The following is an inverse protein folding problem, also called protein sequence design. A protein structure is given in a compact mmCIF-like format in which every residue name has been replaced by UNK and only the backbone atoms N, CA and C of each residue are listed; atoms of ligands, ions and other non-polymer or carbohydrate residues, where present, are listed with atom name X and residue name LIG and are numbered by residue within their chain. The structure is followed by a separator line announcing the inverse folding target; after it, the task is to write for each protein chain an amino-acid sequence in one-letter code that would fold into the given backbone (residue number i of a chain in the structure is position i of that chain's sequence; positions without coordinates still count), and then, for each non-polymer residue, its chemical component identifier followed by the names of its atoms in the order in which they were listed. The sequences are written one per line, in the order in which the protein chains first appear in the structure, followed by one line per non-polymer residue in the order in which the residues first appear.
data_IF_673727212432
#
_entry.id   IF_673727212432
#
_cell.length_a   1.000
_cell.length_b   1.000
_cell.length_c   1.000
_cell.angle_alpha   90.00
_cell.angle_beta   90.00
_cell.angle_gamma   90.00
#
_symmetry.space_group_name_H-M   'P 1'
#
loop_
_entity.id
_entity.type
_entity.pdbx_description
1 polymer ?
#
# COMPACT_ATOMS: atom_id res chain seq x y z
N UNK A 1 60.06 29.13 13.02
CA UNK A 1 60.37 30.65 14.30
C UNK A 1 58.31 30.82 14.35
N UNK A 2 57.98 29.99 15.44
CA UNK A 2 58.60 30.36 16.64
C UNK A 2 57.24 30.73 18.03
N UNK A 3 56.65 30.32 18.82
CA UNK A 3 56.71 29.92 20.13
C UNK A 3 55.55 30.99 20.67
N UNK A 4 54.56 30.83 21.20
CA UNK A 4 54.49 29.85 23.12
C UNK A 4 53.22 30.37 23.22
N UNK A 5 52.24 29.12 23.49
CA UNK A 5 52.63 29.01 25.46
C UNK A 5 51.30 29.89 26.32
N UNK A 6 50.40 29.35 26.91
CA UNK A 6 50.44 27.97 27.66
C UNK A 6 49.14 27.63 28.37
N UNK A 7 48.90 26.77 28.88
CA UNK A 7 48.95 26.17 29.75
C UNK A 7 47.86 25.98 30.88
N UNK A 8 47.62 24.98 31.79
CA UNK A 8 46.39 24.66 32.59
C UNK A 8 45.91 23.26 32.96
N UNK A 9 47.10 22.50 33.44
CA UNK A 9 47.31 21.31 33.93
C UNK A 9 45.64 20.40 34.52
N UNK A 10 45.57 19.45 35.05
CA UNK A 10 44.69 18.62 35.93
C UNK A 10 44.11 17.25 35.47
N UNK A 11 45.18 16.56 35.66
CA UNK A 11 45.03 15.02 36.22
C UNK A 11 44.38 14.88 37.12
N UNK A 12 43.39 13.18 37.21
CA UNK A 12 43.25 12.75 38.14
C UNK A 12 42.56 11.45 37.77
N UNK A 13 42.94 10.08 37.41
CA UNK A 13 42.17 9.11 38.17
C UNK A 13 41.49 8.67 39.35
N UNK A 14 40.21 8.11 39.49
CA UNK A 14 39.76 7.87 40.66
C UNK A 14 38.24 7.04 40.59
N UNK A 15 38.67 5.98 40.61
CA UNK A 15 38.00 4.56 41.28
C UNK A 15 37.24 4.80 42.15
N UNK A 16 35.68 5.35 42.67
CA UNK A 16 34.82 5.46 44.02
C UNK A 16 33.68 4.47 43.89
N UNK A 17 34.11 3.59 44.11
CA UNK A 17 32.90 2.63 44.81
C UNK A 17 32.09 3.83 45.73
N UNK A 18 30.98 4.40 45.44
CA UNK A 18 30.20 5.44 46.11
C UNK A 18 29.24 4.77 46.38
N UNK A 19 28.78 3.94 47.75
CA UNK A 19 27.60 3.27 48.31
C UNK A 19 26.39 4.61 48.91
N UNK A 20 25.79 4.61 48.33
CA UNK A 20 24.18 5.46 48.37
C UNK A 20 23.76 5.05 49.00
N UNK A 21 23.51 4.65 50.77
CA UNK A 21 22.50 3.93 51.03
C UNK A 21 21.98 5.47 52.15
N UNK A 22 20.71 5.82 51.26
CA UNK A 22 19.87 7.38 52.67
C UNK A 22 18.66 7.73 51.84
N UNK A 23 17.62 6.66 52.23
CA UNK A 23 16.30 7.27 52.92
C UNK A 23 15.69 7.99 52.33
N UNK A 24 14.62 7.45 51.02
CA UNK A 24 13.16 7.95 51.01
C UNK A 24 12.59 9.63 51.65
N UNK A 25 12.81 9.81 49.82
CA UNK A 25 11.82 10.89 49.50
C UNK A 25 10.59 9.96 48.49
N UNK A 26 9.77 9.35 49.07
CA UNK A 26 8.77 8.75 47.91
C UNK A 26 8.31 10.12 47.35
N UNK A 27 8.43 9.86 46.04
CA UNK A 27 7.38 10.70 45.02
C UNK A 27 6.37 9.84 44.48
N UNK A 28 4.98 9.70 45.32
CA UNK A 28 4.41 8.64 44.89
C UNK A 28 4.57 8.64 43.00
N UNK A 29 4.61 9.68 42.09
CA UNK A 29 4.01 10.05 40.93
C UNK A 29 5.18 9.76 40.00
N UNK A 30 6.56 9.55 40.11
CA UNK A 30 7.40 9.70 39.30
C UNK A 30 7.82 7.80 38.81
N UNK A 31 7.67 7.44 39.70
CA UNK A 31 7.87 5.65 39.49
C UNK A 31 6.20 5.10 38.72
N UNK A 32 5.40 5.67 39.08
CA UNK A 32 4.15 4.95 38.75
C UNK A 32 4.02 5.91 36.58
N UNK A 33 4.74 6.91 36.60
CA UNK A 33 4.38 7.21 35.20
C UNK A 33 5.00 6.31 34.86
N UNK A 34 6.96 6.34 34.83
CA UNK A 34 7.81 5.19 34.16
C UNK A 34 7.58 3.93 34.05
N UNK A 35 6.48 3.24 34.55
CA UNK A 35 5.79 1.92 34.78
C UNK A 35 4.63 1.99 33.27
N UNK A 36 4.28 3.28 34.15
CA UNK A 36 2.79 3.37 32.72
C UNK A 36 2.98 3.77 31.45
N UNK A 37 4.54 4.38 31.41
CA UNK A 37 5.12 4.36 29.78
C UNK A 37 5.54 3.32 29.45
N UNK A 38 6.51 2.26 29.96
CA UNK A 38 6.60 1.25 29.70
C UNK A 38 5.76 0.11 29.65
N UNK A 39 4.41 -0.13 30.20
CA UNK A 39 3.16 -0.45 29.74
C UNK A 39 2.64 0.02 28.66
N UNK A 40 2.62 1.45 27.68
CA UNK A 40 2.38 1.93 27.09
C UNK A 40 3.10 1.71 25.67
N UNK A 41 4.44 1.36 26.23
CA UNK A 41 5.74 1.25 24.61
C UNK A 41 5.51 -0.61 24.24
N UNK A 42 5.17 -1.40 25.43
CA UNK A 42 5.12 -2.82 25.53
C UNK A 42 3.80 -3.03 24.64
N UNK A 43 3.02 -2.47 25.15
CA UNK A 43 1.68 -2.49 24.16
C UNK A 43 1.14 -1.89 22.67
N UNK A 44 2.53 -0.87 22.40
CA UNK A 44 2.43 -0.54 21.07
C UNK A 44 3.57 -1.49 20.06
N UNK A 45 4.32 -1.80 21.15
CA UNK A 45 5.22 -2.64 20.42
C UNK A 45 4.52 -4.33 20.19
N UNK A 46 3.41 -4.81 20.61
CA UNK A 46 2.66 -5.72 20.64
C UNK A 46 1.70 -5.37 19.21
N UNK A 47 1.17 -4.57 19.31
CA UNK A 47 0.59 -3.74 18.27
C UNK A 47 1.18 -3.92 16.99
N UNK A 48 2.38 -3.29 17.44
CA UNK A 48 3.05 -2.83 15.97
C UNK A 48 3.52 -4.15 14.88
N UNK A 49 3.93 -5.77 16.04
CA UNK A 49 3.99 -6.97 15.91
C UNK A 49 3.01 -7.45 14.95
N UNK A 50 1.85 -7.23 15.73
CA UNK A 50 0.74 -7.71 15.12
C UNK A 50 0.48 -7.73 14.31
N UNK A 51 0.54 -5.53 13.44
CA UNK A 51 0.27 -5.07 12.23
C UNK A 51 1.35 -5.35 11.14
N UNK A 52 2.00 -6.31 11.37
CA UNK A 52 3.49 -6.35 11.18
C UNK A 52 3.39 -6.34 9.32
N UNK A 53 2.60 -6.82 8.50
CA UNK A 53 2.30 -7.25 7.37
C UNK A 53 1.68 -6.16 6.89
N UNK A 54 1.11 -5.18 7.40
CA UNK A 54 0.13 -4.08 6.99
C UNK A 54 0.95 -2.56 6.73
N UNK A 55 2.12 -2.54 7.35
CA UNK A 55 3.31 -1.35 7.10
C UNK A 55 4.20 -2.25 6.08
N UNK A 56 4.59 -1.26 5.01
CA UNK A 56 5.69 -1.54 4.32
C UNK A 56 6.89 -0.23 4.89
N UNK A 57 7.88 -0.61 5.58
CA UNK A 57 9.09 0.49 5.28
C UNK A 57 10.43 -0.02 4.21
N UNK A 58 10.13 1.07 3.38
CA UNK A 58 10.93 0.97 2.33
C UNK A 58 12.06 2.21 2.30
N UNK A 59 13.57 1.23 2.34
CA UNK A 59 14.51 2.47 2.34
C UNK A 59 14.85 2.26 0.95
N UNK A 60 14.80 3.36 0.90
CA UNK A 60 15.46 3.59 -0.48
C UNK A 60 16.99 4.24 -1.01
N UNK A 61 17.66 4.71 0.90
CA UNK A 61 19.19 5.00 0.50
C UNK A 61 19.45 4.68 1.84
N UNK A 62 20.54 3.73 1.74
CA UNK A 62 21.32 3.91 3.21
C UNK A 62 22.64 4.34 2.87
N UNK A 63 22.25 4.96 4.19
CA UNK A 63 23.27 5.96 4.38
C UNK A 63 23.85 5.04 5.30
N UNK A 64 25.45 5.52 4.70
CA UNK A 64 26.52 4.95 5.61
C UNK A 64 26.95 6.29 7.09
N UNK A 65 27.08 5.53 7.83
CA UNK A 65 27.38 6.02 9.71
C UNK A 65 28.18 7.57 8.82
N UNK A 66 28.55 8.72 9.06
CA UNK A 66 28.57 9.96 8.74
C UNK A 66 28.54 10.69 7.66
N UNK A 67 27.92 10.42 6.77
CA UNK A 67 27.46 10.79 5.54
C UNK A 67 26.30 11.49 5.58
N UNK A 68 26.43 13.09 5.09
CA UNK A 68 25.58 13.99 5.33
C UNK A 68 24.59 13.32 3.97
N UNK A 69 22.99 14.04 4.08
CA UNK A 69 22.23 13.45 3.45
C UNK A 69 22.45 14.98 2.44
N UNK A 70 21.72 15.21 1.11
CA UNK A 70 21.66 15.98 0.28
C UNK A 70 20.44 16.94 0.40
N UNK A 71 20.61 17.97 0.38
CA UNK A 71 18.99 18.78 0.71
C UNK A 71 18.60 18.26 -0.88
N UNK A 72 17.01 17.87 -0.76
CA UNK A 72 15.80 17.96 -1.38
C UNK A 72 15.15 18.79 -2.17
N UNK A 73 15.72 19.35 -3.36
CA UNK A 73 15.33 20.35 -3.92
C UNK A 73 14.14 19.35 -4.93
N UNK A 74 13.01 20.14 -4.65
CA UNK A 74 11.97 19.39 -6.07
C UNK A 74 11.42 20.46 -7.17
N UNK A 75 12.21 19.97 -8.69
CA UNK A 75 11.92 20.74 -9.49
C UNK A 75 10.44 21.05 -9.85
N UNK A 76 9.43 20.23 -9.10
CA UNK A 76 8.10 20.82 -9.78
C UNK A 76 7.19 21.49 -8.59
N UNK A 77 6.50 22.87 -9.39
CA UNK A 77 5.57 23.25 -8.55
C UNK A 77 4.70 23.09 -7.88
N UNK A 78 4.19 23.72 -6.79
CA UNK A 78 3.12 23.20 -6.06
C UNK A 78 2.00 23.30 -7.05
N UNK A 79 0.92 22.85 -7.15
CA UNK A 79 0.12 22.43 -7.96
C UNK A 79 -1.01 21.86 -7.00
N UNK A 80 -2.09 22.74 -6.30
CA UNK A 80 -3.43 22.95 -6.10
C UNK A 80 -4.64 22.41 -6.67
N UNK A 81 -5.32 21.62 -6.16
CA UNK A 81 -6.95 21.52 -7.24
C UNK A 81 -7.54 20.71 -6.24
N UNK A 82 -8.47 21.60 -5.97
CA UNK A 82 -9.29 21.15 -4.55
C UNK A 82 -10.42 19.57 -5.22
N UNK A 83 -10.29 19.67 -6.39
CA UNK A 83 -10.98 17.94 -7.13
C UNK A 83 -9.85 16.88 -7.04
N UNK A 84 -8.53 16.87 -6.71
CA UNK A 84 -7.49 16.07 -6.66
C UNK A 84 -6.96 16.08 -5.46
N UNK A 85 -6.79 17.36 -5.01
CA UNK A 85 -6.42 17.26 -3.60
C UNK A 85 -6.07 16.22 -2.90
N UNK A 86 -7.85 15.60 -2.44
CA UNK A 86 -8.57 14.68 -1.35
C UNK A 86 -8.93 13.93 -2.13
N UNK A 87 -8.89 12.26 -1.74
CA UNK A 87 -9.54 11.33 -2.44
C UNK A 87 -11.28 11.71 -2.09
N UNK A 88 -11.94 12.55 -1.07
CA UNK A 88 -13.02 12.51 -0.53
C UNK A 88 -13.64 13.61 -1.80
N UNK A 89 -13.22 14.65 -2.04
CA UNK A 89 -13.22 15.76 -2.77
C UNK A 89 -13.66 14.86 -4.33
N UNK A 90 -12.90 14.22 -4.71
CA UNK A 90 -12.75 13.19 -5.83
C UNK A 90 -14.26 12.27 -5.87
N UNK A 91 -14.33 11.33 -4.94
CA UNK A 91 -15.40 10.40 -4.93
C UNK A 91 -16.66 11.69 -4.92
N UNK A 92 -16.96 12.44 -3.76
CA UNK A 92 -17.91 13.08 -3.49
C UNK A 92 -18.14 13.77 -5.41
N UNK A 93 -17.59 14.40 -6.17
CA UNK A 93 -17.68 14.69 -7.35
C UNK A 93 -18.24 13.14 -8.37
N UNK A 94 -17.54 11.92 -7.79
CA UNK A 94 -17.98 11.01 -8.49
C UNK A 94 -19.07 10.78 -8.73
N UNK A 95 -19.81 10.99 -7.54
CA UNK A 95 -21.22 10.72 -7.22
C UNK A 95 -22.41 11.74 -7.44
N UNK A 96 -21.99 12.83 -7.30
CA UNK A 96 -22.59 13.72 -7.63
C UNK A 96 -22.89 14.14 -9.07
N UNK A 97 -22.34 13.53 -10.22
CA UNK A 97 -22.17 13.53 -11.67
C UNK A 97 -21.98 12.05 -12.14
N UNK A 98 -22.45 10.96 -11.19
CA UNK A 98 -22.28 9.59 -11.62
C UNK A 98 -21.28 9.13 -12.69
N UNK A 99 -20.22 9.58 -11.89
CA UNK A 99 -19.04 8.91 -12.84
C UNK A 99 -19.08 7.41 -12.24
N UNK A 100 -18.70 6.40 -12.93
CA UNK A 100 -18.56 5.04 -12.74
C UNK A 100 -17.54 4.91 -13.47
N UNK A 101 -16.44 3.65 -12.54
CA UNK A 101 -15.44 2.98 -13.36
C UNK A 101 -15.72 1.63 -13.21
N UNK A 102 -17.02 1.19 -13.10
CA UNK A 102 -17.29 -0.60 -13.05
C UNK A 102 -16.57 -0.99 -14.89
N UNK A 103 -17.40 -0.34 -15.76
CA UNK A 103 -17.24 -0.98 -17.09
C UNK A 103 -16.13 -0.13 -17.62
N UNK A 104 -15.35 -0.89 -18.89
CA UNK A 104 -14.19 0.09 -19.57
C UNK A 104 -15.30 1.37 -20.38
N UNK A 105 -16.34 1.09 -21.03
CA UNK A 105 -17.06 2.25 -21.43
C UNK A 105 -17.39 3.39 -20.61
N UNK A 106 -17.67 3.28 -19.34
CA UNK A 106 -18.38 4.07 -18.17
C UNK A 106 -17.00 5.14 -17.83
N UNK A 107 -15.87 3.77 -17.70
CA UNK A 107 -14.51 4.48 -17.48
C UNK A 107 -14.29 5.25 -18.35
N UNK A 108 -14.46 5.21 -19.69
CA UNK A 108 -13.71 6.09 -20.45
C UNK A 108 -14.63 7.42 -19.93
N UNK A 109 -15.83 7.46 -20.22
CA UNK A 109 -16.95 8.44 -19.99
C UNK A 109 -16.26 9.10 -18.71
N UNK A 110 -16.05 8.70 -18.05
CA UNK A 110 -15.62 9.10 -16.32
C UNK A 110 -14.59 10.20 -16.48
N UNK A 111 -13.33 9.41 -17.50
CA UNK A 111 -12.16 9.61 -17.95
C UNK A 111 -12.31 11.02 -18.73
N UNK A 112 -12.90 11.26 -19.64
CA UNK A 112 -12.80 11.94 -20.17
C UNK A 112 -13.69 13.61 -19.65
N UNK A 113 -14.77 13.26 -18.98
CA UNK A 113 -14.79 14.47 -18.20
C UNK A 113 -14.30 14.60 -17.01
N UNK A 114 -13.39 14.18 -16.37
CA UNK A 114 -12.08 14.33 -15.80
C UNK A 114 -11.55 14.85 -16.12
N UNK A 115 -10.83 14.84 -17.41
CA UNK A 115 -9.98 15.16 -18.09
C UNK A 115 -10.61 17.30 -18.53
N UNK A 116 -11.68 16.72 -18.66
CA UNK A 116 -12.68 18.10 -19.65
C UNK A 116 -12.71 19.10 -18.31
N UNK A 117 -12.75 18.48 -17.58
CA UNK A 117 -12.68 19.40 -15.75
C UNK A 117 -11.75 19.73 -15.15
N UNK A 118 -10.80 18.70 -15.26
CA UNK A 118 -9.00 19.16 -15.37
C UNK A 118 -8.79 20.26 -16.02
N UNK A 119 -8.90 20.17 -17.50
CA UNK A 119 -8.19 21.13 -18.61
C UNK A 119 -9.13 22.38 -18.60
N UNK A 120 -10.41 22.34 -17.70
CA UNK A 120 -11.30 23.77 -17.76
C UNK A 120 -10.39 24.43 -16.48
N UNK A 121 -10.25 23.64 -15.42
CA UNK A 121 -9.42 24.49 -14.25
C UNK A 121 -8.17 24.42 -14.14
N UNK A 122 -7.36 24.15 -15.33
CA UNK A 122 -6.05 24.33 -15.48
C UNK A 122 -5.91 25.72 -16.04
N UNK A 123 -7.14 25.74 -16.93
CA UNK A 123 -7.11 27.05 -18.26
C UNK A 123 -7.52 28.07 -17.27
N UNK A 124 -8.30 28.22 -15.90
CA UNK A 124 -8.54 28.81 -15.03
C UNK A 124 -7.73 29.61 -13.89
N UNK A 125 -7.03 28.59 -13.71
CA UNK A 125 -5.93 28.57 -12.66
C UNK A 125 -4.50 29.37 -13.13
N UNK A 126 -4.28 29.01 -14.83
CA UNK A 126 -3.04 29.72 -15.57
C UNK A 126 -3.38 31.01 -15.67
N UNK A 127 -5.00 31.29 -16.17
CA UNK A 127 -5.13 32.70 -16.00
C UNK A 127 -5.00 33.43 -14.79
N UNK A 128 -5.77 33.24 -13.79
CA UNK A 128 -4.92 33.74 -12.61
C UNK A 128 -3.97 33.90 -11.91
N UNK A 129 -3.00 32.74 -12.35
CA UNK A 129 -1.36 32.89 -12.25
C UNK A 129 -0.98 34.16 -12.91
N UNK A 130 -1.32 34.21 -14.18
CA UNK A 130 -0.89 35.00 -15.32
C UNK A 130 -1.29 36.44 -14.89
N UNK A 131 -2.76 36.36 -13.74
CA UNK A 131 -3.31 37.87 -13.41
C UNK A 131 -2.27 38.35 -12.47
N UNK A 132 -2.13 37.54 -11.82
CA UNK A 132 -1.54 38.06 -10.32
C UNK A 132 0.36 38.33 -10.27
N UNK A 133 0.51 37.44 -11.77
CA UNK A 133 1.90 37.62 -12.31
C UNK A 133 1.94 39.42 -12.41
N UNK A 134 1.19 39.51 -13.24
CA UNK A 134 0.64 41.06 -13.97
C UNK A 134 0.59 42.51 -13.06
N UNK A 135 -0.20 41.62 -11.72
CA UNK A 135 -0.39 42.69 -10.54
C UNK A 135 0.71 42.81 -10.34
N UNK A 136 1.74 42.36 -9.87
CA UNK A 136 3.01 41.93 -8.88
C UNK A 136 4.12 42.95 -9.80
N UNK A 137 4.05 42.31 -11.21
CA UNK A 137 5.19 43.70 -12.29
C UNK A 137 4.31 44.98 -12.32
N UNK A 138 3.02 45.19 -12.19
CA UNK A 138 2.92 46.68 -11.88
C UNK A 138 2.86 47.16 -11.05
N UNK A 139 3.43 46.88 -9.92
CA UNK A 139 3.65 47.45 -8.42
C UNK A 139 4.96 48.55 -8.53
N UNK A 140 5.10 49.27 -9.72
CA UNK A 140 6.29 50.12 -10.32
C UNK A 140 5.64 51.17 -11.18
N UNK A 141 5.04 52.15 -10.67
CA UNK A 141 4.41 53.50 -10.81
C UNK A 141 3.17 53.27 -11.98
N UNK A 142 2.39 54.29 -10.99
CA UNK A 142 2.26 55.28 -11.47
C UNK A 142 1.11 56.28 -10.85
N UNK A 143 1.39 57.46 -10.59
CA UNK A 143 0.46 58.15 -9.81
C UNK A 143 -1.03 58.55 -10.25
N UNK A 144 -1.86 59.05 -8.66
CA UNK A 144 -3.41 59.56 -9.01
C UNK A 144 -4.26 59.60 -10.09
N UNK A 145 -5.22 59.50 -10.29
CA UNK A 145 -6.05 60.29 -10.91
C UNK A 145 -7.54 59.43 -10.71
N UNK A 146 -8.75 60.44 -10.27
CA UNK A 146 -9.51 59.99 -9.69
C UNK A 146 -10.68 59.22 -10.89
N UNK A 147 -11.84 59.08 -10.36
CA UNK A 147 -12.76 57.73 -10.78
C UNK A 147 -14.43 58.36 -11.74
N UNK A 148 -14.54 57.65 -13.00
CA UNK A 148 -15.55 58.34 -13.93
C UNK A 148 -16.04 56.90 -14.45
N UNK A 149 -17.28 56.33 -13.73
CA UNK A 149 -18.45 55.49 -14.44
C UNK A 149 -18.18 54.91 -16.15
N UNK A 150 -18.90 53.63 -15.63
CA UNK A 150 -20.51 53.40 -16.44
C UNK A 150 -19.85 52.38 -17.88
N UNK A 151 -19.70 50.95 -17.32
CA UNK A 151 -20.75 50.37 -17.88
C UNK A 151 -20.79 50.39 -19.84
N UNK A 152 -20.59 48.67 -20.14
CA UNK A 152 -20.91 49.14 -21.85
C UNK A 152 -20.48 47.36 -22.00
N UNK A 153 -21.42 46.52 -21.81
CA UNK A 153 -20.99 45.75 -22.94
C UNK A 153 -21.38 45.45 -24.52
N UNK A 154 -20.33 44.77 -24.81
CA UNK A 154 -20.17 44.52 -26.57
C UNK A 154 -19.38 43.22 -26.69
N UNK A 155 -19.83 42.22 -27.22
CA UNK A 155 -19.64 41.25 -27.69
C UNK A 155 -19.33 40.81 -28.91
N UNK A 156 -18.90 40.14 -29.13
CA UNK A 156 -17.70 39.08 -30.39
C UNK A 156 -17.63 37.75 -30.48
N UNK A 157 -18.13 36.82 -30.43
CA UNK A 157 -18.54 36.40 -31.69
C UNK A 157 -17.51 36.30 -32.83
N UNK A 158 -17.05 34.93 -32.81
CA UNK A 158 -15.67 34.38 -33.81
C UNK A 158 -16.14 32.64 -33.86
N UNK A 159 -17.06 32.84 -34.81
CA UNK A 159 -17.22 30.97 -35.26
C UNK A 159 -15.76 30.48 -36.03
N UNK A 160 -15.58 29.29 -36.01
CA UNK A 160 -14.62 28.48 -36.24
C UNK A 160 -15.61 27.09 -36.74
N UNK A 161 -15.88 26.46 -37.58
CA UNK A 161 -16.42 25.63 -38.82
C UNK A 161 -15.29 24.49 -38.22
N UNK A 162 -15.64 23.23 -38.21
CA UNK A 162 -15.02 22.06 -38.50
C UNK A 162 -16.51 20.86 -38.58
N UNK A 163 -16.10 20.38 -40.35
CA UNK A 163 -16.95 19.44 -40.65
C UNK A 163 -16.47 18.33 -40.36
N UNK A 164 -18.01 17.44 -40.19
CA UNK A 164 -17.65 16.25 -39.86
C UNK A 164 -17.35 15.38 -41.18
N UNK A 165 -16.96 13.93 -40.54
CA UNK A 165 -16.61 13.01 -41.65
C UNK A 165 -16.47 11.50 -41.16
N UNK A 166 -18.08 11.41 -40.98
CA UNK A 166 -17.86 9.55 -40.34
C UNK A 166 -17.45 8.84 -41.53
N UNK A 167 -17.42 7.29 -40.26
CA UNK A 167 -16.88 6.17 -40.78
C UNK A 167 -17.29 5.16 -40.45
N UNK A 168 -17.68 3.97 -40.41
CA UNK A 168 -18.22 2.96 -39.73
C UNK A 168 -17.82 1.95 -39.64
N UNK A 169 -17.75 0.52 -38.82
CA UNK A 169 -17.12 -0.59 -39.11
C UNK A 169 -17.73 -1.49 -38.16
N UNK A 170 -18.69 -2.21 -38.58
CA UNK A 170 -18.90 -3.54 -37.54
C UNK A 170 -18.63 -4.81 -38.61
N UNK A 171 -17.95 -5.33 -37.99
CA UNK A 171 -17.37 -6.99 -37.92
C UNK A 171 -16.91 -7.87 -37.11
N UNK A 172 -18.06 -9.02 -36.64
CA UNK A 172 -18.05 -9.77 -35.76
C UNK A 172 -16.85 -10.82 -36.19
N UNK A 173 -16.67 -11.73 -34.96
CA UNK A 173 -17.02 -13.45 -35.43
C UNK A 173 -15.70 -13.96 -35.21
N UNK A 174 -15.32 -15.26 -34.77
CA UNK A 174 -14.94 -16.12 -34.86
C UNK A 174 -13.27 -16.05 -33.64
N UNK A 175 -12.89 -17.25 -32.79
CA UNK A 175 -13.08 -18.61 -32.84
C UNK A 175 -11.80 -18.63 -33.67
N UNK A 176 -10.87 -19.23 -31.90
CA UNK A 176 -9.24 -19.31 -32.07
C UNK A 176 -8.75 -20.06 -30.59
N UNK A 177 -8.75 -21.14 -30.52
CA UNK A 177 -8.68 -22.29 -29.49
C UNK A 177 -7.14 -22.68 -30.02
N UNK A 178 -6.06 -22.13 -29.06
CA UNK A 178 -4.83 -22.54 -28.97
C UNK A 178 -4.79 -23.05 -27.64
N UNK A 179 -3.75 -24.15 -27.46
CA UNK A 179 -3.36 -25.16 -26.63
C UNK A 179 -2.86 -24.20 -25.49
N UNK A 180 -3.31 -23.07 -24.36
CA UNK A 180 -3.00 -22.66 -23.30
C UNK A 180 -3.52 -21.78 -22.87
N UNK A 181 -5.00 -22.25 -22.51
CA UNK A 181 -6.11 -21.35 -21.69
C UNK A 181 -6.98 -22.99 -20.75
N UNK A 182 -5.29 -23.26 -20.06
CA UNK A 182 -6.67 -24.26 -18.60
C UNK A 182 -6.79 -22.65 -18.04
N UNK A 183 -8.57 -22.97 -17.87
CA UNK A 183 -9.21 -22.14 -17.09
C UNK A 183 -8.67 -21.76 -15.73
N UNK A 184 -9.11 -20.61 -15.82
CA UNK A 184 -7.96 -19.99 -14.18
C UNK A 184 -8.92 -20.85 -13.23
N UNK A 185 -9.83 -21.76 -13.15
CA UNK A 185 -10.54 -22.38 -12.23
C UNK A 185 -9.12 -23.85 -12.14
N UNK A 186 -9.34 -24.10 -12.86
CA UNK A 186 -8.12 -25.28 -13.24
C UNK A 186 -7.32 -25.13 -11.66
N UNK A 187 -6.25 -24.32 -12.43
CA UNK A 187 -5.20 -23.60 -11.24
C UNK A 187 -5.68 -23.47 -10.13
N UNK A 188 -6.88 -22.94 -9.65
CA UNK A 188 -7.35 -23.06 -8.53
C UNK A 188 -7.92 -24.25 -7.70
N UNK A 189 -7.95 -25.10 -8.64
CA UNK A 189 -8.80 -26.49 -8.04
C UNK A 189 -7.52 -27.48 -7.73
N UNK A 190 -6.56 -27.25 -8.83
CA UNK A 190 -5.04 -28.25 -8.85
C UNK A 190 -4.48 -27.52 -7.48
N UNK A 191 -4.28 -26.10 -7.57
CA UNK A 191 -3.97 -25.56 -5.87
C UNK A 191 -4.26 -26.03 -4.74
N UNK A 192 -5.50 -26.01 -4.35
CA UNK A 192 -6.80 -26.54 -3.67
C UNK A 192 -6.46 -27.97 -3.01
N UNK A 193 -6.50 -28.59 -4.36
CA UNK A 193 -5.59 -30.49 -4.26
C UNK A 193 -4.52 -30.27 -3.23
N UNK A 194 -3.50 -29.55 -3.77
CA UNK A 194 -1.75 -29.90 -3.06
C UNK A 194 -1.86 -29.32 -2.32
N UNK A 195 -2.50 -28.00 -1.56
CA UNK A 195 -2.61 -27.72 -0.78
C UNK A 195 -3.23 -28.67 0.79
N UNK A 196 -4.25 -28.72 0.24
CA UNK A 196 -5.07 -29.99 1.29
C UNK A 196 -4.39 -31.13 1.43
N UNK A 197 -3.83 -31.84 0.72
CA UNK A 197 -2.99 -32.85 0.91
C UNK A 197 -1.53 -32.48 1.24
N UNK A 198 -0.82 -31.60 1.51
CA UNK A 198 0.01 -30.76 2.23
C UNK A 198 -0.54 -31.00 3.73
N UNK A 199 -1.58 -30.28 4.14
CA UNK A 199 -2.32 -29.79 5.60
C UNK A 199 -2.63 -31.66 5.70
N UNK A 200 -3.41 -32.30 5.18
CA UNK A 200 -3.41 -33.41 5.80
C UNK A 200 -2.16 -34.29 6.29
N UNK A 201 -1.47 -34.17 5.29
CA UNK A 201 0.36 -35.15 5.80
C UNK A 201 0.82 -33.84 6.90
N UNK A 202 0.51 -32.71 7.02
CA UNK A 202 0.67 -31.98 8.77
C UNK A 202 0.13 -32.11 9.69
N UNK A 203 -1.13 -33.11 9.63
CA UNK A 203 -2.07 -33.15 10.21
C UNK A 203 -1.51 -34.75 11.15
N UNK A 204 -1.16 -35.75 9.96
CA UNK A 204 -0.80 -37.18 10.27
C UNK A 204 0.57 -37.26 11.01
N UNK A 205 1.58 -36.32 10.50
CA UNK A 205 2.60 -36.10 11.21
C UNK A 205 2.01 -35.20 12.53
N UNK A 206 1.68 -34.65 12.96
CA UNK A 206 1.43 -34.26 14.11
C UNK A 206 0.62 -35.54 15.24
N UNK A 207 -0.43 -35.84 14.47
CA UNK A 207 -0.92 -37.14 15.02
C UNK A 207 -0.14 -38.20 15.55
N UNK A 208 0.76 -38.55 14.45
CA UNK A 208 1.51 -39.65 14.52
C UNK A 208 2.88 -39.37 15.13
N UNK A 209 3.36 -38.23 16.07
CA UNK A 209 4.04 -37.51 16.33
C UNK A 209 5.64 -38.14 15.67
N UNK A 210 5.18 -38.36 14.78
CA UNK A 210 6.61 -39.13 13.67
C UNK A 210 7.48 -37.62 12.79
N UNK A 211 6.66 -36.74 13.05
CA UNK A 211 7.15 -35.36 12.50
C UNK A 211 7.52 -35.51 11.14
N UNK A 212 7.17 -36.29 10.20
CA UNK A 212 7.49 -36.79 8.71
C UNK A 212 7.92 -35.71 7.73
N UNK A 213 8.50 -35.91 6.65
CA UNK A 213 9.01 -34.58 6.00
C UNK A 213 8.23 -34.92 4.73
N UNK A 214 6.99 -33.76 4.18
CA UNK A 214 6.34 -34.33 3.17
C UNK A 214 6.74 -34.73 1.78
N UNK A 215 6.18 -35.67 0.95
CA UNK A 215 6.62 -35.97 -0.35
C UNK A 215 7.29 -35.11 -1.14
N UNK A 216 8.30 -35.11 -1.61
CA UNK A 216 9.55 -34.27 -2.24
C UNK A 216 8.56 -33.40 -3.07
N UNK A 217 8.00 -34.33 -4.38
CA UNK A 217 7.69 -33.87 -5.73
C UNK A 217 5.77 -32.94 -5.09
N UNK A 218 5.37 -33.17 -3.55
CA UNK A 218 4.54 -32.45 -3.43
C UNK A 218 5.05 -31.39 -2.93
N UNK A 219 6.08 -31.25 -1.68
CA UNK A 219 6.34 -30.08 -1.58
C UNK A 219 7.30 -29.42 -2.99
N UNK A 220 7.74 -29.55 -3.87
CA UNK A 220 8.04 -29.02 -5.21
C UNK A 220 7.15 -28.01 -5.81
N UNK A 221 5.68 -28.80 -5.58
CA UNK A 221 4.33 -28.41 -6.96
C UNK A 221 3.74 -27.36 -5.67
N UNK A 222 4.04 -27.14 -4.23
CA UNK A 222 4.00 -25.82 -3.40
C UNK A 222 4.52 -25.26 -3.51
N UNK A 223 6.24 -25.23 -3.78
CA UNK A 223 6.71 -24.18 -3.90
C UNK A 223 7.20 -23.27 -4.79
N UNK A 224 6.25 -24.28 -5.84
CA UNK A 224 5.78 -23.34 -7.43
C UNK A 224 4.59 -22.37 -7.61
N UNK A 225 4.06 -22.23 -6.27
CA UNK A 225 3.05 -21.68 -5.82
C UNK A 225 3.27 -20.82 -5.08
N UNK A 226 4.25 -20.54 -4.95
CA UNK A 226 4.83 -19.39 -3.58
C UNK A 226 5.93 -18.64 -4.22
N UNK A 227 5.99 -17.13 -3.40
CA UNK A 227 6.32 -16.55 -3.88
C UNK A 227 8.29 -16.75 -3.45
N UNK A 228 8.84 -16.49 -4.94
CA UNK A 228 10.32 -16.40 -4.98
C UNK A 228 11.39 -16.52 -3.52
N UNK A 229 11.33 -15.29 -2.67
CA UNK A 229 11.83 -15.07 -1.28
C UNK A 229 11.44 -15.95 -0.45
N UNK A 230 10.28 -16.90 -0.70
CA UNK A 230 9.76 -17.49 0.43
C UNK A 230 10.01 -18.91 0.07
N UNK A 231 10.20 -18.79 -1.40
CA UNK A 231 11.07 -20.67 -1.88
C UNK A 231 12.00 -20.62 -1.49
N UNK A 232 12.86 -19.64 -1.22
CA UNK A 232 14.44 -20.02 -1.23
C UNK A 232 14.28 -20.37 0.33
N UNK A 233 13.60 -19.98 1.20
CA UNK A 233 13.98 -20.18 2.41
C UNK A 233 13.34 -21.65 2.99
N UNK A 234 12.19 -21.58 2.52
CA UNK A 234 11.21 -22.77 2.23
C UNK A 234 11.76 -24.17 1.88
N UNK A 235 12.86 -23.84 1.15
CA UNK A 235 13.53 -25.14 0.54
C UNK A 235 14.67 -25.36 1.30
N UNK A 236 15.28 -24.13 2.05
CA UNK A 236 16.72 -24.53 2.41
C UNK A 236 15.98 -25.15 3.74
N UNK A 237 15.49 -24.75 4.24
CA UNK A 237 14.73 -25.26 5.66
C UNK A 237 14.45 -27.07 5.62
N UNK A 238 13.76 -27.17 4.65
CA UNK A 238 13.35 -28.47 3.97
C UNK A 238 14.88 -29.31 3.81
N UNK A 239 15.70 -28.72 3.57
CA UNK A 239 17.17 -29.60 2.70
C UNK A 239 17.76 -29.79 4.81
N UNK A 240 17.51 -28.60 5.46
CA UNK A 240 18.07 -29.03 6.81
C UNK A 240 17.54 -30.35 7.33
N UNK A 241 15.93 -29.94 7.34
CA UNK A 241 14.97 -30.81 8.28
C UNK A 241 15.58 -32.54 7.47
N UNK A 242 15.57 -32.76 6.37
CA UNK A 242 15.81 -33.94 5.33
C UNK A 242 17.58 -34.19 5.94
N UNK A 243 18.50 -33.68 5.07
CA UNK A 243 20.00 -33.90 5.29
C UNK A 243 20.48 -33.84 6.81
N UNK A 244 19.94 -32.71 7.57
CA UNK A 244 20.08 -32.62 8.73
C UNK A 244 21.30 -33.76 9.50
N UNK A 245 22.89 -33.49 10.12
CA UNK A 245 24.06 -34.14 10.41
C UNK A 245 23.66 -34.27 12.02
N UNK A 246 22.47 -33.69 12.27
CA UNK A 246 22.22 -33.39 13.31
C UNK A 246 22.03 -34.86 15.26
N UNK A 247 21.88 -34.56 16.05
CA UNK A 247 21.24 -36.02 16.76
C UNK A 247 20.04 -35.55 16.53
N UNK A 248 19.82 -36.97 15.93
CA UNK A 248 18.05 -37.70 16.36
C UNK A 248 16.95 -36.78 17.07
N UNK A 249 16.99 -36.02 18.15
CA UNK A 249 16.40 -35.74 19.00
C UNK A 249 15.87 -34.39 18.46
N UNK A 250 16.95 -33.69 18.29
CA UNK A 250 17.37 -32.45 17.24
C UNK A 250 16.80 -32.31 16.33
N UNK A 251 16.77 -33.17 15.47
CA UNK A 251 16.13 -32.92 14.05
C UNK A 251 14.81 -33.51 14.19
N UNK A 252 14.33 -34.42 15.20
CA UNK A 252 13.09 -34.41 15.43
C UNK A 252 12.11 -33.08 15.98
N UNK A 253 12.74 -32.35 16.46
CA UNK A 253 12.66 -30.67 17.25
C UNK A 253 11.83 -30.04 16.08
N UNK A 254 13.32 -29.88 15.14
CA UNK A 254 13.29 -29.09 13.94
C UNK A 254 12.19 -29.72 12.81
N UNK A 255 11.87 -30.88 12.92
CA UNK A 255 10.98 -31.08 11.74
C UNK A 255 9.63 -31.04 12.27
N UNK A 256 9.23 -31.10 13.48
CA UNK A 256 8.06 -30.54 14.19
C UNK A 256 7.74 -28.94 13.93
N UNK A 257 9.23 -28.45 14.69
CA UNK A 257 8.51 -26.83 14.40
C UNK A 257 8.74 -26.53 12.85
N UNK A 258 9.09 -27.26 11.84
CA UNK A 258 8.96 -27.16 10.53
C UNK A 258 7.25 -27.22 9.63
N UNK A 259 7.44 -28.51 10.15
CA UNK A 259 5.37 -28.97 9.90
C UNK A 259 4.82 -28.45 10.30
N UNK A 260 4.84 -27.57 12.01
CA UNK A 260 3.67 -26.63 12.20
C UNK A 260 3.61 -25.14 11.40
N UNK A 261 4.99 -25.07 10.79
CA UNK A 261 4.87 -23.59 9.80
C UNK A 261 4.35 -24.20 8.59
N UNK A 262 4.97 -25.28 8.26
CA UNK A 262 4.00 -25.76 7.06
C UNK A 262 2.24 -26.02 7.02
N UNK A 263 1.62 -26.21 8.29
CA UNK A 263 0.56 -26.45 8.79
C UNK A 263 0.11 -25.38 8.78
N UNK A 264 0.46 -24.11 8.71
CA UNK A 264 -0.15 -23.19 9.76
C UNK A 264 0.12 -22.11 7.82
N UNK A 265 1.56 -22.02 6.89
CA UNK A 265 0.71 -21.50 6.09
C UNK A 265 -0.28 -22.00 5.04
N UNK A 266 -0.46 -23.78 5.07
CA UNK A 266 -1.35 -24.41 4.54
C UNK A 266 -2.57 -23.74 4.90
N UNK A 267 -3.58 -23.79 6.04
CA UNK A 267 -4.10 -23.08 6.50
C UNK A 267 -4.43 -21.84 5.97
N UNK A 268 -3.34 -20.76 6.39
CA UNK A 268 -4.03 -19.41 5.78
C UNK A 268 -4.39 -19.79 4.52
N UNK A 269 -3.55 -20.44 3.61
CA UNK A 269 -3.76 -20.20 1.76
C UNK A 269 -5.04 -21.04 1.52
N UNK A 270 -5.44 -21.88 2.31
CA UNK A 270 -6.19 -22.79 1.79
C UNK A 270 -7.57 -21.61 2.61
N UNK A 271 -7.59 -20.58 3.52
CA UNK A 271 -8.85 -19.72 4.10
C UNK A 271 -8.58 -18.59 3.11
N UNK A 272 -7.76 -18.46 2.25
CA UNK A 272 -7.54 -17.26 0.40
C UNK A 272 -8.61 -17.74 -0.50
N UNK A 273 -8.01 -18.72 -0.40
CA UNK A 273 -8.60 -19.36 -1.66
C UNK A 273 -10.38 -19.85 -1.97
N UNK A 274 -10.82 -19.93 -0.63
CA UNK A 274 -12.13 -20.42 0.03
C UNK A 274 -12.84 -18.72 -0.14
N UNK A 275 -11.89 -17.99 0.25
CA UNK A 275 -12.28 -16.97 0.42
C UNK A 275 -12.67 -16.01 -1.39
N UNK A 276 -11.48 -16.37 -2.29
CA UNK A 276 -11.61 -16.32 -3.54
C UNK A 276 -12.84 -17.02 -4.49
N UNK A 277 -13.36 -18.19 -3.47
CA UNK A 277 -14.41 -19.16 -4.18
C UNK A 277 -15.37 -18.71 -4.10
N UNK A 278 -15.52 -18.29 -2.88
CA UNK A 278 -17.39 -17.68 -1.97
C UNK A 278 -17.92 -16.07 -2.75
N UNK A 279 -16.39 -15.67 -3.32
CA UNK A 279 -16.46 -14.20 -3.84
C UNK A 279 -17.13 -14.47 -5.52
N UNK A 280 -17.10 -15.54 -5.94
CA UNK A 280 -17.74 -16.25 -7.11
C UNK A 280 -18.99 -16.43 -7.07
N UNK A 281 -19.75 -16.82 -5.66
CA UNK A 281 -21.29 -17.27 -5.70
C UNK A 281 -22.00 -16.03 -5.41
N UNK A 282 -21.76 -14.75 -5.32
CA UNK A 282 -22.48 -13.43 -5.15
C UNK A 282 -22.95 -13.30 -6.32
N UNK A 283 -23.01 -13.34 -7.42
CA UNK A 283 -23.60 -12.89 -8.83
C UNK A 283 -25.29 -13.58 -9.15
N UNK A 284 -25.82 -13.83 -8.23
CA UNK A 284 -27.38 -14.33 -8.18
C UNK A 284 -28.07 -13.22 -8.46
N UNK A 285 -28.86 -12.82 -9.63
CA UNK A 285 -29.48 -11.94 -9.68
C UNK A 285 -30.47 -11.55 -8.88
N UNK A 286 -30.79 -9.86 -8.86
CA UNK A 286 -31.67 -9.27 -7.54
C UNK A 286 -33.12 -9.69 -8.37
N UNK A 287 -33.76 -10.80 -7.72
CA UNK A 287 -35.39 -10.70 -7.03
C UNK A 287 -35.98 -9.74 -7.48
N UNK A 288 -36.66 -9.24 -8.92
CA UNK A 288 -37.76 -8.46 -9.02
C UNK A 288 -38.57 -7.94 -7.81
N UNK A 289 -38.51 -6.80 -7.46
CA UNK A 289 -39.53 -6.62 -6.45
C UNK A 289 -41.20 -6.17 -7.47
N UNK A 290 -41.92 -6.44 -6.73
CA UNK A 290 -43.14 -6.18 -7.69
C UNK A 290 -43.44 -4.49 -7.80
N UNK A 291 -44.35 -4.51 -9.31
CA UNK A 291 -44.82 -3.37 -9.95
C UNK A 291 -45.77 -2.30 -8.83
N UNK A 292 -45.20 -1.30 -9.09
CA UNK A 292 -46.20 -0.47 -8.61
C UNK A 292 -47.50 0.20 -9.77
N UNK A 293 -48.71 0.26 -9.22
CA UNK A 293 -49.59 0.91 -10.24
C UNK A 293 -49.68 2.51 -10.82
N UNK A 294 -50.38 2.54 -11.95
CA UNK A 294 -50.03 3.66 -12.63
C UNK A 294 -50.87 4.74 -11.70
N UNK A 295 -50.37 5.87 -12.05
CA UNK A 295 -51.33 6.93 -11.28
C UNK A 295 -52.86 7.61 -12.18
N UNK A 296 -53.72 7.37 -11.38
CA UNK A 296 -55.04 7.85 -11.88
C UNK A 296 -54.99 9.54 -12.36
N UNK A 297 -55.99 9.55 -13.55
CA UNK A 297 -56.12 11.17 -13.38
C UNK A 297 -57.39 11.96 -13.13
#
# INVERSE_FOLDING_TARGET
EGEGEGEGEGAGAGAGAGAINGTGADTPGLVDNIKQEGHLLNQLTEEMRSMRNHFIVVTLLELKRGQARAIIEDPVPLMSNDFVDMRSSFLEKCQMYHWQFDEVRNAQHSTLMLLYYLHGMHKAARKRITAAKNAEAGGASAPAGSPGEQLLLKGGGGGGDFEGGGGGGNGGGGGGEGPGSRSRSSKIELAMADWTQLLNHAKEAELSERWELPPEDLFLRILAQINRSKRDILQEKYNQCRDGSSSAAILARERSVFIRVLKRIAESFMSCLHSMQSGRSSGAAPTLLPSLPPPQA
#
